data_IF_823629573981
#
_entry.id   IF_823629573981
#
_cell.length_a   1.000
_cell.length_b   1.000
_cell.length_c   1.000
_cell.angle_alpha   90.00
_cell.angle_beta   90.00
_cell.angle_gamma   90.00
#
_symmetry.space_group_name_H-M   'P 1'
#
loop_
_entity.id
_entity.type
_entity.pdbx_description
1 polymer ?
#
# COMPACT_ATOMS: atom_id res chain seq x y z
N UNK A 1 9.65 20.77 -32.85
CA UNK A 1 9.33 19.31 -32.26
C UNK A 1 10.15 19.31 -31.30
N UNK A 2 11.27 19.34 -31.14
CA UNK A 2 12.49 19.41 -29.76
C UNK A 2 11.78 20.07 -28.36
N UNK A 3 11.92 21.32 -28.73
CA UNK A 3 10.91 21.73 -27.28
C UNK A 3 9.38 21.23 -26.65
N UNK A 4 8.93 20.20 -27.41
CA UNK A 4 7.49 19.68 -27.76
C UNK A 4 7.89 18.51 -26.50
N UNK A 5 8.69 17.85 -27.21
CA UNK A 5 9.70 16.22 -27.03
C UNK A 5 10.15 16.77 -25.42
N UNK A 6 10.82 17.71 -25.34
CA UNK A 6 11.60 18.18 -23.93
C UNK A 6 10.39 18.82 -22.80
N UNK A 7 9.58 19.27 -23.00
CA UNK A 7 8.26 19.48 -22.56
C UNK A 7 7.64 18.22 -22.02
N UNK A 8 7.22 17.06 -22.79
CA UNK A 8 6.55 15.58 -22.46
C UNK A 8 7.36 14.60 -22.00
N UNK A 9 8.59 15.14 -21.94
CA UNK A 9 9.27 14.17 -20.80
C UNK A 9 9.13 14.76 -19.65
N UNK A 10 9.37 16.44 -19.50
CA UNK A 10 9.33 17.09 -17.79
C UNK A 10 7.81 16.63 -17.49
N UNK A 11 6.55 16.69 -18.03
CA UNK A 11 5.88 16.31 -17.90
C UNK A 11 5.72 14.72 -17.10
N UNK A 12 5.91 14.00 -18.39
CA UNK A 12 6.10 12.34 -17.66
C UNK A 12 6.72 12.01 -16.49
N UNK A 13 8.16 12.94 -16.14
CA UNK A 13 9.20 12.92 -15.34
C UNK A 13 8.24 13.46 -13.51
N UNK A 14 7.50 14.70 -13.88
CA UNK A 14 6.73 15.02 -13.14
C UNK A 14 5.44 14.37 -12.48
N UNK A 15 4.59 13.52 -13.44
CA UNK A 15 3.62 12.63 -13.00
C UNK A 15 4.13 11.36 -12.67
N UNK A 16 5.36 10.67 -12.49
CA UNK A 16 6.59 9.34 -11.78
C UNK A 16 6.50 9.90 -11.02
N UNK A 17 7.05 10.90 -10.68
CA UNK A 17 7.58 11.54 -9.20
C UNK A 17 6.63 11.68 -8.10
N UNK A 18 5.29 12.21 -8.62
CA UNK A 18 4.21 12.19 -7.86
C UNK A 18 3.33 11.23 -7.48
N UNK A 19 3.48 10.15 -8.24
CA UNK A 19 2.84 8.66 -8.24
C UNK A 19 3.77 7.69 -7.01
N UNK A 20 5.12 8.05 -7.32
CA UNK A 20 5.61 7.29 -6.43
C UNK A 20 5.56 7.88 -5.41
N UNK A 21 6.14 9.33 -4.91
CA UNK A 21 5.72 10.05 -3.78
C UNK A 21 3.88 9.14 -3.08
N UNK A 22 3.19 9.04 -3.95
CA UNK A 22 2.17 8.83 -3.14
C UNK A 22 1.86 7.68 -3.04
N UNK A 23 2.66 6.75 -3.76
CA UNK A 23 2.45 5.48 -3.31
C UNK A 23 3.85 5.02 -2.33
N UNK A 24 4.51 5.50 -1.89
CA UNK A 24 5.70 5.39 -0.75
C UNK A 24 5.06 6.18 0.22
N UNK A 25 4.47 7.40 0.25
CA UNK A 25 4.58 8.18 1.38
C UNK A 25 4.02 7.28 2.91
N UNK A 26 4.84 7.88 3.88
CA UNK A 26 4.20 6.92 5.38
C UNK A 26 3.02 7.34 5.49
N UNK A 27 1.91 6.31 5.61
CA UNK A 27 0.91 6.72 6.38
C UNK A 27 0.87 6.80 7.79
N UNK A 28 0.30 7.91 8.41
CA UNK A 28 -0.09 7.62 10.01
C UNK A 28 -0.21 6.43 10.34
N UNK A 29 0.09 6.07 11.36
CA UNK A 29 -0.33 4.49 12.31
C UNK A 29 -0.55 5.59 13.36
N UNK A 30 -1.46 4.99 14.24
CA UNK A 30 -1.59 5.49 15.93
C UNK A 30 -0.24 4.71 16.77
N UNK A 31 0.04 5.29 17.64
CA UNK A 31 1.26 4.88 18.36
C UNK A 31 0.56 3.85 19.07
N UNK A 32 1.43 2.79 19.32
CA UNK A 32 1.34 1.06 19.80
C UNK A 32 0.71 0.71 19.28
N UNK A 33 0.52 1.07 17.64
CA UNK A 33 -0.22 -0.05 16.60
C UNK A 33 -0.13 0.00 15.41
N UNK A 34 0.76 -1.55 15.00
CA UNK A 34 0.79 -1.91 13.15
C UNK A 34 0.53 -1.47 12.87
N UNK A 35 1.56 -1.02 11.51
CA UNK A 35 0.67 -0.46 10.14
C UNK A 35 -0.12 -1.50 9.79
N UNK A 36 -1.23 -1.14 9.18
CA UNK A 36 -2.34 -1.99 8.48
C UNK A 36 -1.69 -2.47 6.76
N UNK A 37 -1.76 -4.10 7.09
CA UNK A 37 -1.15 -4.31 5.94
C UNK A 37 -2.09 -4.47 4.47
N UNK A 38 -1.56 -4.84 3.36
CA UNK A 38 -2.25 -5.00 2.16
C UNK A 38 -2.21 -6.75 1.90
N UNK A 39 -3.61 -6.89 1.66
CA UNK A 39 -3.82 -8.56 1.27
C UNK A 39 -3.72 -8.57 -0.43
N UNK A 40 -2.69 -9.57 -0.59
CA UNK A 40 -2.47 -9.95 -1.95
C UNK A 40 -2.26 -11.13 -1.82
N UNK A 41 -1.92 -11.79 -3.46
CA UNK A 41 -1.66 -13.35 -3.54
C UNK A 41 -0.49 -13.59 -2.82
N UNK A 42 0.50 -12.89 -2.61
CA UNK A 42 1.87 -13.43 -1.98
C UNK A 42 1.74 -13.37 -0.34
N UNK A 43 1.18 -12.90 0.10
CA UNK A 43 1.03 -12.79 1.68
C UNK A 43 -0.14 -13.50 2.16
N UNK A 44 -1.17 -13.62 1.90
CA UNK A 44 -2.23 -14.49 1.79
C UNK A 44 -2.22 -15.87 2.33
N UNK A 45 -1.65 -16.26 1.97
CA UNK A 45 -1.08 -18.22 2.81
C UNK A 45 -0.84 -17.78 4.59
N UNK A 46 0.50 -16.98 4.50
CA UNK A 46 0.93 -16.81 5.81
C UNK A 46 -0.68 -16.13 7.09
N UNK A 47 -1.60 -14.99 6.46
CA UNK A 47 -2.21 -14.05 6.83
C UNK A 47 -3.08 -15.58 7.50
N UNK A 48 -3.52 -16.34 6.68
CA UNK A 48 -4.42 -17.93 7.02
C UNK A 48 -4.05 -18.76 7.66
N UNK A 49 -2.33 -18.72 7.71
CA UNK A 49 -1.95 -19.62 8.35
C UNK A 49 -1.88 -19.03 10.22
N UNK A 50 -1.64 -17.63 10.29
CA UNK A 50 -1.55 -16.81 11.58
C UNK A 50 -2.82 -16.89 12.34
N UNK A 51 -3.94 -16.17 11.26
CA UNK A 51 -5.21 -16.27 11.55
C UNK A 51 -5.58 -17.78 11.92
N UNK A 52 -5.37 -19.00 11.55
CA UNK A 52 -6.24 -20.01 11.94
C UNK A 52 -5.04 -20.73 13.64
N UNK A 53 -3.77 -20.49 13.48
CA UNK A 53 -3.17 -20.92 14.48
C UNK A 53 -3.34 -20.30 15.82
N UNK A 54 -4.03 -19.21 15.71
CA UNK A 54 -4.58 -18.45 17.01
C UNK A 54 -4.94 -18.99 18.12
N UNK A 55 -4.88 -19.02 19.02
CA UNK A 55 -5.80 -19.73 20.38
C UNK A 55 -7.35 -19.53 20.00
N UNK A 56 -7.83 -20.46 20.84
CA UNK A 56 -9.42 -20.53 20.98
C UNK A 56 -10.26 -19.30 21.60
N UNK A 57 -10.02 -18.45 20.78
CA UNK A 57 -10.62 -16.38 21.25
C UNK A 57 -11.05 -16.35 19.81
N UNK A 58 -12.34 -14.71 20.35
CA UNK A 58 -13.30 -14.46 19.24
C UNK A 58 -11.57 -13.95 18.41
N UNK A 59 -12.05 -13.88 17.02
CA UNK A 59 -11.18 -13.39 16.01
C UNK A 59 -11.77 -12.45 15.06
N UNK A 60 -11.54 -11.35 14.47
CA UNK A 60 -11.86 -10.38 13.72
C UNK A 60 -11.01 -9.80 12.67
N UNK A 61 -11.50 -10.35 11.39
CA UNK A 61 -11.10 -9.31 10.33
C UNK A 61 -11.47 -8.22 9.87
N UNK A 62 -10.90 -7.01 9.74
CA UNK A 62 -11.11 -6.14 9.26
C UNK A 62 -10.67 -5.80 7.96
N UNK A 63 -11.85 -5.75 6.79
CA UNK A 63 -11.39 -4.99 5.33
C UNK A 63 -11.61 -3.99 5.18
N UNK A 64 -10.65 -3.17 4.77
CA UNK A 64 -11.09 -1.85 4.16
C UNK A 64 -11.17 -1.86 3.00
N UNK A 65 -12.14 -1.40 2.10
CA UNK A 65 -11.34 -1.01 0.81
C UNK A 65 -10.69 0.62 0.82
N UNK A 66 -10.05 0.42 -0.55
CA UNK A 66 -9.30 2.01 -0.58
C UNK A 66 -10.02 3.05 -1.11
N UNK A 67 -10.65 4.00 -0.68
CA UNK A 67 -11.65 5.02 -0.99
C UNK A 67 -10.76 5.86 -1.97
#
# INVERSE_FOLDING_TARGET
MKKALFALIAMVAVVAAVATWHAHRPRRTPLGQPPLESLNPENLSDFKEAFNSSPSCVRLVLLLSPT
#
